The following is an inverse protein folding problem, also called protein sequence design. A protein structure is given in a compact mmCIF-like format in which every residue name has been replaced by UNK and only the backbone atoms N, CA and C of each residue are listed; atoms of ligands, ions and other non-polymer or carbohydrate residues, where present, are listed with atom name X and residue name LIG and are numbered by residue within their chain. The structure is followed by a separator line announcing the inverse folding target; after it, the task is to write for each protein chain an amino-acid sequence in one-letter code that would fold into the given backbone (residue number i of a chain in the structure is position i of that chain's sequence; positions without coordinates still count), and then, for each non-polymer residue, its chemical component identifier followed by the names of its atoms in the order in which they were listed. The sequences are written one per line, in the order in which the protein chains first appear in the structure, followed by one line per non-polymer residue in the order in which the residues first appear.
data_IF_124384866402
#
_entry.id   IF_124384866402
#
_cell.length_a   1.000
_cell.length_b   1.000
_cell.length_c   1.000
_cell.angle_alpha   90.00
_cell.angle_beta   90.00
_cell.angle_gamma   90.00
#
_symmetry.space_group_name_H-M   'P 1'
#
loop_
_entity.id
_entity.type
_entity.pdbx_description
1 polymer ?
#
# COMPACT_ATOMS: atom_id res chain seq x y z
N UNK A 1 26.58 -15.58 -43.77
CA UNK A 1 25.42 -15.05 -43.77
C UNK A 1 23.70 -15.54 -43.55
N UNK A 2 23.77 -14.83 -42.01
CA UNK A 2 22.94 -14.89 -41.19
C UNK A 2 21.91 -13.55 -41.27
N UNK A 3 21.14 -13.52 -41.73
CA UNK A 3 19.96 -12.46 -41.99
C UNK A 3 19.24 -12.61 -40.50
N UNK A 4 19.16 -11.11 -39.98
CA UNK A 4 18.82 -11.15 -39.03
C UNK A 4 17.51 -10.67 -39.09
N UNK A 5 16.32 -11.29 -38.59
CA UNK A 5 15.03 -11.18 -38.47
C UNK A 5 14.25 -9.57 -37.70
N UNK A 6 14.24 -8.78 -38.35
CA UNK A 6 14.11 -7.53 -37.90
C UNK A 6 12.20 -7.56 -37.56
N UNK A 7 12.26 -7.68 -35.97
CA UNK A 7 10.73 -7.80 -35.94
C UNK A 7 10.43 -6.04 -35.92
N UNK A 8 9.85 -5.58 -37.36
CA UNK A 8 8.98 -4.20 -37.46
C UNK A 8 7.61 -4.57 -36.13
N UNK A 9 8.16 -4.12 -35.00
CA UNK A 9 7.27 -3.69 -34.25
C UNK A 9 6.26 -2.71 -34.72
N UNK A 10 5.37 -2.76 -35.36
CA UNK A 10 4.25 -1.99 -36.04
C UNK A 10 3.77 -0.74 -35.07
N UNK A 11 4.26 0.31 -35.00
CA UNK A 11 3.36 1.74 -34.45
C UNK A 11 2.11 1.20 -33.83
N UNK A 12 1.54 0.80 -33.45
CA UNK A 12 0.03 0.51 -33.05
C UNK A 12 -0.19 1.70 -32.07
N UNK A 13 -1.21 2.49 -31.83
CA UNK A 13 -1.51 3.86 -31.22
C UNK A 13 -1.53 3.01 -29.55
N UNK A 14 -0.86 2.62 -28.65
CA UNK A 14 -0.96 2.23 -27.73
C UNK A 14 -1.19 3.67 -27.07
N UNK A 15 -1.07 4.63 -27.40
CA UNK A 15 -1.84 5.74 -26.71
C UNK A 15 -3.07 6.23 -26.92
N UNK A 16 -3.54 5.95 -27.78
CA UNK A 16 -5.30 6.17 -27.61
C UNK A 16 -6.18 4.86 -27.17
N UNK A 17 -4.98 4.16 -26.71
CA UNK A 17 -5.96 3.00 -26.41
C UNK A 17 -6.11 2.61 -24.66
N UNK A 18 -5.01 3.29 -23.94
CA UNK A 18 -4.52 3.34 -22.55
C UNK A 18 -5.49 4.81 -22.45
N UNK A 19 -5.64 5.71 -23.22
CA UNK A 19 -6.81 7.20 -22.81
C UNK A 19 -7.66 6.78 -22.98
N UNK A 20 -8.86 5.39 -23.57
CA UNK A 20 -9.56 4.94 -24.16
C UNK A 20 -10.05 4.23 -22.84
N UNK A 21 -9.02 3.61 -22.16
CA UNK A 21 -9.12 2.60 -20.75
C UNK A 21 -9.32 3.78 -19.51
N UNK A 22 -8.43 4.97 -19.71
CA UNK A 22 -8.37 5.80 -18.43
C UNK A 22 -9.85 6.62 -18.25
N UNK A 23 -9.96 6.87 -19.61
CA UNK A 23 -11.41 7.88 -19.63
C UNK A 23 -12.74 7.01 -18.88
N UNK A 24 -12.32 5.72 -19.11
CA UNK A 24 -13.79 4.52 -18.54
C UNK A 24 -13.84 4.75 -17.02
N UNK A 25 -12.52 5.07 -16.37
CA UNK A 25 -12.48 5.41 -14.78
C UNK A 25 -12.80 6.35 -14.36
N UNK A 26 -13.76 7.14 -14.53
CA UNK A 26 -14.57 7.87 -13.77
C UNK A 26 -16.02 7.87 -13.31
N UNK A 27 -15.97 8.46 -11.81
CA UNK A 27 -16.74 8.01 -10.48
C UNK A 27 -17.59 8.49 -10.94
N UNK A 28 -18.65 7.98 -10.85
CA UNK A 28 -20.31 8.28 -11.26
C UNK A 28 -21.13 9.23 -10.68
N UNK A 29 -20.28 9.82 -9.08
CA UNK A 29 -20.62 10.59 -8.47
C UNK A 29 -19.99 11.02 -7.77
N UNK A 30 -19.66 12.64 -7.54
CA UNK A 30 -18.86 13.19 -7.12
C UNK A 30 -19.46 13.76 -5.40
N UNK A 31 -21.04 14.72 -6.23
CA UNK A 31 -21.34 15.31 -5.04
C UNK A 31 -22.50 14.93 -4.11
N UNK A 32 -22.71 15.25 -3.25
CA UNK A 32 -23.93 14.05 -2.53
C UNK A 32 -25.14 15.59 -3.37
N UNK A 33 -26.26 14.83 -3.95
CA UNK A 33 -27.61 15.77 -3.77
C UNK A 33 -28.15 16.27 -2.97
N UNK A 34 -27.49 17.31 -2.29
CA UNK A 34 -28.43 18.11 -1.48
C UNK A 34 -29.28 18.91 -2.03
N UNK A 35 -30.43 17.80 -2.29
CA UNK A 35 -31.92 19.02 -2.46
C UNK A 35 -32.20 19.94 -1.34
N UNK A 36 -31.79 20.80 -1.81
CA UNK A 36 -32.58 22.44 -1.48
C UNK A 36 -32.35 23.30 -0.33
N UNK A 37 -30.96 23.54 0.11
CA UNK A 37 -30.66 25.00 0.90
C UNK A 37 -30.20 25.67 0.83
N UNK A 38 -31.06 27.03 0.10
CA UNK A 38 -30.48 27.81 -0.03
C UNK A 38 -30.11 28.78 0.64
N UNK A 39 -29.24 29.57 1.63
CA UNK A 39 -29.44 29.97 2.93
C UNK A 39 -29.81 31.90 2.97
N UNK A 40 -30.91 31.79 3.24
CA UNK A 40 -31.91 32.20 4.09
C UNK A 40 -32.88 32.82 4.96
N UNK A 41 -32.32 33.06 6.09
CA UNK A 41 -33.79 33.74 7.06
C UNK A 41 -34.13 32.30 8.07
N UNK A 42 -33.49 32.79 9.19
CA UNK A 42 -33.95 32.24 10.70
C UNK A 42 -35.54 32.16 10.74
N UNK A 43 -36.52 30.97 11.02
CA UNK A 43 -37.13 31.33 12.12
C UNK A 43 -37.46 29.90 12.98
N UNK A 44 -37.91 30.34 14.20
CA UNK A 44 -38.16 29.12 15.27
C UNK A 44 -39.13 28.44 14.94
N UNK A 45 -39.17 27.08 15.27
CA UNK A 45 -40.29 26.49 15.85
C UNK A 45 -40.22 25.31 16.38
N UNK A 46 -40.98 25.11 17.39
CA UNK A 46 -40.56 24.05 18.08
C UNK A 46 -41.51 22.85 17.60
N UNK A 47 -41.03 21.60 17.34
CA UNK A 47 -42.35 20.68 17.00
C UNK A 47 -41.27 19.04 16.79
N UNK A 48 -41.86 18.34 18.02
CA UNK A 48 -41.70 17.00 18.71
C UNK A 48 -41.27 16.10 17.46
N UNK A 49 -39.70 15.43 17.94
CA UNK A 49 -39.24 14.49 17.46
C UNK A 49 -39.74 13.17 17.45
N UNK A 50 -40.21 12.91 16.22
CA UNK A 50 -39.97 11.47 15.39
C UNK A 50 -38.81 11.06 14.96
N UNK A 51 -38.43 10.12 15.38
CA UNK A 51 -36.65 9.36 14.82
C UNK A 51 -37.75 8.98 13.08
N UNK A 52 -36.87 9.66 12.45
CA UNK A 52 -37.19 9.42 11.33
C UNK A 52 -36.61 8.16 10.43
N UNK A 53 -37.21 7.41 9.80
CA UNK A 53 -36.41 5.60 9.35
C UNK A 53 -35.40 5.79 8.68
N UNK A 54 -34.73 7.16 8.39
CA UNK A 54 -33.34 7.34 7.67
C UNK A 54 -31.96 7.08 8.09
N UNK A 55 -32.28 6.45 9.43
CA UNK A 55 -30.89 6.07 10.07
C UNK A 55 -30.73 4.60 10.06
N UNK A 56 -31.77 4.10 9.71
CA UNK A 56 -31.13 2.36 9.50
C UNK A 56 -31.26 1.96 8.23
N UNK A 57 -31.33 2.76 7.35
CA UNK A 57 -31.47 2.69 5.70
C UNK A 57 -30.01 2.69 5.25
N UNK A 58 -29.38 3.56 5.98
CA UNK A 58 -27.61 4.19 6.09
C UNK A 58 -27.10 3.24 6.71
N UNK A 59 -27.11 2.16 7.53
CA UNK A 59 -26.18 1.33 7.91
C UNK A 59 -26.28 0.11 7.18
N UNK A 60 -27.49 -0.25 6.72
CA UNK A 60 -27.49 -1.33 5.97
C UNK A 60 -26.80 -1.14 4.69
N UNK A 61 -27.16 0.23 4.05
CA UNK A 61 -25.95 0.65 2.56
C UNK A 61 -24.87 0.32 3.15
N UNK A 62 -24.13 0.93 4.27
CA UNK A 62 -22.91 1.37 4.49
C UNK A 62 -21.98 -0.08 4.63
N UNK A 63 -22.52 -0.79 5.21
CA UNK A 63 -22.44 -2.45 5.78
C UNK A 63 -22.31 -3.00 3.86
N UNK A 64 -23.54 -3.19 3.19
CA UNK A 64 -23.24 -3.73 1.91
C UNK A 64 -21.84 -2.92 1.13
N UNK A 65 -22.00 -1.83 1.24
CA UNK A 65 -20.77 -1.19 0.07
C UNK A 65 -19.65 -1.73 0.97
N UNK A 66 -19.06 -1.76 1.85
CA UNK A 66 -17.90 -2.55 2.73
C UNK A 66 -17.64 -4.01 2.33
N UNK A 67 -18.40 -4.62 2.64
CA UNK A 67 -18.70 -6.24 1.92
C UNK A 67 -18.38 -6.03 0.31
N UNK A 68 -19.12 -5.09 -0.36
CA UNK A 68 -18.58 -5.16 -2.17
C UNK A 68 -16.99 -4.99 -1.74
N UNK A 69 -16.47 -4.52 -1.26
CA UNK A 69 -15.24 -4.00 -1.39
C UNK A 69 -14.25 -5.06 -0.91
N UNK A 70 -14.39 -5.46 0.27
CA UNK A 70 -14.08 -6.75 1.14
C UNK A 70 -14.07 -8.12 -0.12
N UNK A 71 -15.35 -8.16 -0.79
CA UNK A 71 -15.15 -8.93 -1.77
C UNK A 71 -13.94 -8.84 -3.35
N UNK A 72 -14.13 -7.79 -3.54
CA UNK A 72 -13.34 -7.63 -4.92
C UNK A 72 -11.69 -7.34 -4.41
N UNK A 73 -11.43 -6.86 -3.48
CA UNK A 73 -9.94 -7.05 -2.61
C UNK A 73 -9.43 -8.79 -2.18
N UNK A 74 -10.22 -9.60 -2.04
CA UNK A 74 -10.35 -10.91 -1.62
C UNK A 74 -9.93 -11.63 -2.65
N UNK A 75 -10.95 -11.09 -3.74
CA UNK A 75 -11.19 -12.05 -5.21
C UNK A 75 -9.35 -11.89 -5.61
N UNK A 76 -8.75 -10.35 -5.89
CA UNK A 76 -8.00 -9.88 -6.37
C UNK A 76 -6.37 -10.43 -5.56
N UNK A 77 -6.74 -10.77 -4.39
CA UNK A 77 -5.40 -11.57 -3.62
C UNK A 77 -5.29 -12.87 -3.91
N UNK A 78 -6.47 -13.50 -4.03
CA UNK A 78 -6.67 -15.14 -4.55
C UNK A 78 -6.33 -15.49 -5.70
N UNK A 79 -6.70 -14.50 -6.92
CA UNK A 79 -5.89 -14.15 -8.28
C UNK A 79 -4.51 -14.17 -8.23
N UNK A 80 -3.80 -13.28 -8.00
CA UNK A 80 -2.44 -12.94 -7.40
C UNK A 80 -1.91 -13.99 -6.56
N UNK A 81 -2.27 -15.14 -5.86
CA UNK A 81 -1.82 -16.09 -4.99
C UNK A 81 -1.43 -17.59 -4.97
N UNK A 82 -2.33 -17.76 -6.55
CA UNK A 82 -2.17 -19.02 -7.14
C UNK A 82 -0.92 -19.85 -6.93
N UNK A 83 -0.23 -20.29 -5.87
CA UNK A 83 1.18 -21.65 -5.73
C UNK A 83 1.11 -22.28 -7.08
N UNK A 84 0.03 -23.51 -7.28
CA UNK A 84 0.14 -24.12 -8.21
C UNK A 84 0.45 -23.59 -9.86
N UNK A 85 0.23 -21.88 -9.90
CA UNK A 85 1.14 -21.65 -11.18
C UNK A 85 2.34 -21.17 -10.81
N UNK A 86 2.76 -20.94 -9.71
CA UNK A 86 3.89 -20.39 -8.83
C UNK A 86 5.41 -21.85 -9.59
N UNK A 87 4.52 -22.97 -9.21
CA UNK A 87 5.74 -24.14 -8.60
C UNK A 87 5.30 -25.01 -9.57
N UNK A 88 5.61 -25.10 -10.45
CA UNK A 88 4.90 -26.33 -11.41
C UNK A 88 6.01 -26.53 -11.98
N UNK A 89 6.31 -28.10 -10.87
CA UNK A 89 7.19 -29.16 -11.18
C UNK A 89 8.26 -29.52 -9.97
N UNK A 90 8.34 -28.47 -8.76
CA UNK A 90 9.39 -28.42 -7.72
C UNK A 90 9.28 -28.46 -6.51
N UNK A 91 8.20 -28.61 -5.81
CA UNK A 91 7.48 -28.84 -4.73
C UNK A 91 7.82 -29.91 -3.83
N UNK A 92 8.40 -31.35 -5.03
CA UNK A 92 8.95 -32.55 -4.12
C UNK A 92 10.06 -32.62 -3.06
N UNK A 93 11.10 -31.22 -3.15
CA UNK A 93 12.44 -31.34 -2.87
C UNK A 93 12.47 -30.38 -1.33
N UNK A 94 11.33 -29.25 -1.73
CA UNK A 94 11.61 -28.79 -0.56
C UNK A 94 11.03 -29.38 1.02
N UNK A 95 11.82 -28.85 2.25
CA UNK A 95 11.03 -29.02 3.53
C UNK A 95 9.70 -28.28 3.54
N UNK A 96 7.97 -28.88 3.39
CA UNK A 96 7.33 -28.21 3.69
C UNK A 96 7.18 -26.50 4.58
N UNK A 97 7.71 -27.25 5.36
CA UNK A 97 7.88 -25.97 6.70
C UNK A 97 8.72 -25.01 6.35
N UNK A 98 9.46 -24.69 5.66
CA UNK A 98 10.10 -23.85 5.85
C UNK A 98 10.25 -22.73 4.44
N UNK A 99 9.09 -23.38 3.37
CA UNK A 99 8.49 -22.45 2.34
C UNK A 99 7.42 -21.53 2.76
N UNK A 100 7.95 -20.54 1.96
CA UNK A 100 6.77 -19.40 1.95
C UNK A 100 7.20 -18.60 0.75
N UNK A 101 5.87 -19.11 0.12
CA UNK A 101 6.15 -19.06 -1.50
C UNK A 101 5.54 -17.15 -1.58
N UNK A 102 4.63 -16.82 -0.77
CA UNK A 102 4.04 -15.43 -0.70
C UNK A 102 4.96 -14.19 0.11
N UNK A 103 5.29 -13.86 0.13
CA UNK A 103 5.81 -12.49 0.93
C UNK A 103 4.60 -11.16 0.87
N UNK A 104 4.80 -10.85 2.07
CA UNK A 104 4.35 -9.27 2.29
C UNK A 104 5.17 -8.04 2.78
N UNK A 105 5.31 -6.47 1.89
CA UNK A 105 6.15 -5.66 2.42
C UNK A 105 5.20 -5.20 3.63
N UNK A 106 5.42 -5.47 4.81
CA UNK A 106 5.31 -5.70 5.86
C UNK A 106 5.28 -4.11 6.94
N UNK A 107 4.30 -3.19 7.25
CA UNK A 107 4.91 -2.03 8.38
C UNK A 107 4.31 -1.93 9.38
N UNK A 108 2.94 -3.33 9.51
CA UNK A 108 2.22 -3.56 10.24
C UNK A 108 1.11 -2.15 10.35
N UNK A 109 1.14 -1.22 9.11
CA UNK A 109 -0.06 -0.49 8.91
C UNK A 109 -1.27 -0.81 8.12
N UNK A 110 -2.29 -0.26 7.98
CA UNK A 110 -3.55 -0.47 7.57
C UNK A 110 -3.55 -1.41 6.43
N UNK A 111 -2.72 -0.87 5.19
CA UNK A 111 -3.04 -1.68 4.09
C UNK A 111 -2.49 -3.22 4.19
N UNK A 112 -0.76 -2.94 4.72
CA UNK A 112 -0.21 -4.44 5.14
C UNK A 112 -0.86 -5.54 5.85
N UNK A 113 -1.40 -5.15 6.24
CA UNK A 113 -2.55 -6.14 7.07
C UNK A 113 -3.66 -6.23 6.82
N UNK A 114 -4.58 -5.72 6.25
CA UNK A 114 -5.52 -6.16 4.91
C UNK A 114 -4.90 -6.89 4.05
N UNK A 115 -3.82 -6.91 3.64
CA UNK A 115 -3.23 -7.82 2.64
C UNK A 115 -2.96 -9.20 3.55
N UNK A 116 -2.74 -9.42 5.20
CA UNK A 116 -1.94 -10.07 5.60
C UNK A 116 -2.96 -10.85 5.79
N UNK A 117 -4.43 -10.61 6.29
CA UNK A 117 -5.66 -11.17 6.56
C UNK A 117 -6.20 -11.68 5.40
N UNK A 118 -5.90 -11.06 4.29
CA UNK A 118 -6.70 -11.74 3.39
C UNK A 118 -5.98 -12.84 2.49
N UNK A 119 -4.57 -12.42 2.57
CA UNK A 119 -3.60 -13.61 2.10
C UNK A 119 -3.84 -14.83 2.59
N UNK A 120 -3.82 -14.84 4.18
CA UNK A 120 -4.35 -15.99 4.84
C UNK A 120 -5.41 -16.68 4.59
N UNK A 121 -6.82 -16.05 3.89
CA UNK A 121 -7.64 -16.72 3.67
C UNK A 121 -7.83 -17.40 2.60
N UNK A 122 -6.83 -16.61 1.87
CA UNK A 122 -6.67 -17.53 0.30
C UNK A 122 -5.22 -18.15 0.10
N UNK A 123 -4.77 -18.20 0.67
CA UNK A 123 -3.30 -19.00 0.84
C UNK A 123 -3.29 -20.49 1.72
N UNK A 124 -3.43 -21.97 1.11
CA UNK A 124 -3.29 -23.23 2.27
C UNK A 124 -2.69 -22.80 3.48
N UNK A 125 -3.56 -23.53 4.31
CA UNK A 125 -2.44 -23.31 5.87
C UNK A 125 -1.50 -23.86 5.94
N UNK A 126 -0.93 -24.74 5.24
CA UNK A 126 0.24 -25.64 4.86
C UNK A 126 1.77 -24.60 4.97
N UNK A 127 1.64 -23.23 3.83
CA UNK A 127 2.40 -22.61 3.39
C UNK A 127 2.84 -21.28 4.89
N UNK A 128 3.76 -20.95 4.77
CA UNK A 128 4.15 -20.29 5.87
C UNK A 128 4.17 -18.42 4.89
N UNK A 129 3.76 -17.90 5.90
CA UNK A 129 3.75 -16.19 5.44
C UNK A 129 4.65 -15.56 5.67
N UNK A 130 5.70 -15.21 4.75
CA UNK A 130 6.90 -14.27 5.34
C UNK A 130 6.42 -12.67 5.38
N UNK A 131 6.73 -11.77 6.69
CA UNK A 131 6.03 -10.02 6.27
C UNK A 131 7.55 -9.59 7.39
N UNK A 132 7.66 -9.16 5.35
CA UNK A 132 9.04 -8.31 5.10
C UNK A 132 8.79 -7.29 5.64
N UNK A 133 9.99 -6.48 6.70
CA UNK A 133 10.02 -5.28 7.21
C UNK A 133 10.97 -4.49 7.53
N UNK A 134 11.45 -3.41 7.02
CA UNK A 134 13.03 -2.95 6.73
C UNK A 134 12.96 -1.79 7.35
N UNK A 135 14.11 -1.61 8.59
CA UNK A 135 14.53 -0.69 9.76
C UNK A 135 15.61 -0.19 9.49
N UNK A 136 15.72 1.48 9.72
CA UNK A 136 17.05 1.65 9.76
C UNK A 136 17.20 2.35 11.08
N UNK A 137 16.20 2.57 11.86
CA UNK A 137 16.32 3.09 13.49
C UNK A 137 16.28 1.12 14.24
N UNK A 138 16.75 0.20 13.83
CA UNK A 138 16.73 -1.34 14.36
C UNK A 138 14.66 -1.23 14.99
N UNK A 139 15.07 -1.69 16.30
CA UNK A 139 13.96 -1.84 17.26
C UNK A 139 12.72 0.04 17.55
N UNK A 140 13.37 0.54 17.03
CA UNK A 140 12.81 2.05 17.37
C UNK A 140 12.14 2.57 16.43
N UNK A 141 12.13 1.94 15.14
CA UNK A 141 11.32 2.62 13.81
C UNK A 141 9.94 2.12 14.30
N UNK A 142 9.33 3.70 13.32
CA UNK A 142 7.64 2.97 13.95
C UNK A 142 6.95 2.08 13.02
N UNK A 143 7.74 1.75 12.01
CA UNK A 143 6.90 0.83 11.32
C UNK A 143 7.58 -0.92 11.79
N UNK A 144 8.49 -1.11 12.34
CA UNK A 144 9.03 -1.80 13.06
C UNK A 144 8.17 -2.16 14.76
N UNK A 145 7.83 -1.35 15.05
CA UNK A 145 6.81 -1.09 16.20
C UNK A 145 5.45 -1.65 15.62
N UNK A 146 5.18 -1.03 14.44
CA UNK A 146 3.69 -1.38 14.43
C UNK A 146 3.65 -2.65 13.70
N UNK A 147 4.96 -3.46 13.32
CA UNK A 147 5.05 -4.52 12.74
C UNK A 147 4.98 -5.69 14.09
N UNK A 148 5.34 -5.55 15.15
CA UNK A 148 5.21 -6.21 16.04
C UNK A 148 4.12 -6.16 16.54
N UNK A 149 3.38 -5.16 16.54
CA UNK A 149 2.32 -5.25 17.19
C UNK A 149 1.14 -5.61 16.22
N UNK A 150 0.99 -5.49 15.18
CA UNK A 150 0.43 -6.29 14.17
C UNK A 150 0.65 -7.69 13.97
N UNK A 151 1.38 -8.12 14.25
CA UNK A 151 1.98 -9.25 13.87
C UNK A 151 1.07 -10.28 15.07
N UNK A 152 1.09 -9.45 16.41
CA UNK A 152 0.63 -10.09 17.89
C UNK A 152 -1.25 -10.39 17.08
N UNK A 153 -1.68 -9.16 16.44
CA UNK A 153 -3.03 -9.07 15.93
C UNK A 153 -3.55 -9.85 15.23
N UNK A 154 -2.68 -10.45 13.84
CA UNK A 154 -2.52 -11.59 13.17
C UNK A 154 -2.22 -12.53 13.59
N UNK A 155 -1.63 -13.10 14.66
CA UNK A 155 -1.48 -14.32 15.44
C UNK A 155 -2.57 -14.21 16.34
N UNK A 156 -3.27 -13.84 16.91
CA UNK A 156 -4.84 -13.56 17.49
C UNK A 156 -5.97 -14.14 16.74
N UNK A 157 -6.19 -13.64 15.13
CA UNK A 157 -7.03 -13.57 14.40
C UNK A 157 -7.05 -15.07 13.81
N UNK A 158 -5.95 -15.66 13.58
CA UNK A 158 -5.50 -16.29 12.69
C UNK A 158 -3.97 -17.44 13.43
N UNK A 159 -4.78 -18.17 14.51
CA UNK A 159 -3.64 -19.03 15.78
C UNK A 159 -3.03 -19.96 14.91
N UNK A 160 -3.18 -20.69 13.52
CA UNK A 160 -2.87 -21.69 13.09
C UNK A 160 -2.06 -21.42 11.77
N UNK A 161 -2.37 -20.28 11.67
CA UNK A 161 -1.06 -19.67 10.49
C UNK A 161 0.34 -19.34 11.04
N UNK A 162 1.02 -20.27 9.87
CA UNK A 162 2.75 -20.01 10.41
C UNK A 162 2.62 -18.85 10.01
N UNK A 163 3.11 -17.55 10.88
CA UNK A 163 3.46 -15.71 10.23
C UNK A 163 4.84 -16.01 10.94
N UNK A 164 6.03 -15.23 9.76
CA UNK A 164 7.61 -15.27 10.12
C UNK A 164 7.54 -13.86 9.92
N UNK A 165 7.74 -13.23 10.56
CA UNK A 165 8.51 -11.35 10.29
C UNK A 165 9.31 -11.48 11.01
N UNK A 166 10.05 -10.89 8.98
CA UNK A 166 12.05 -10.86 9.26
C UNK A 166 12.06 -9.68 9.09
N UNK A 167 12.54 -8.88 10.06
CA UNK A 167 13.65 -8.04 10.63
C UNK A 167 14.63 -8.04 9.74
N UNK A 168 14.93 -6.66 8.60
CA UNK A 168 15.76 -6.21 8.01
C UNK A 168 16.21 -5.07 8.55
N UNK A 169 17.56 -5.33 9.56
CA UNK A 169 17.75 -3.90 10.09
C UNK A 169 19.25 -3.89 9.08
N UNK A 170 19.23 -2.56 8.82
CA UNK A 170 20.37 -1.94 7.94
C UNK A 170 20.58 -0.32 8.53
N UNK A 171 21.90 0.38 7.87
CA UNK A 171 22.16 1.37 7.76
C UNK A 171 22.63 1.92 6.81
N UNK A 172 22.29 3.42 6.79
CA UNK A 172 22.40 3.89 4.85
C UNK A 172 23.96 3.80 4.90
N UNK A 173 24.79 4.01 6.10
CA UNK A 173 26.15 4.60 5.85
C UNK A 173 26.76 3.20 5.49
N UNK A 174 26.31 1.93 5.26
CA UNK A 174 26.65 0.55 4.51
C UNK A 174 26.35 0.73 3.55
N UNK A 175 25.50 0.71 2.91
CA UNK A 175 24.76 0.68 1.80
C UNK A 175 24.99 1.95 0.71
N UNK A 176 26.45 2.27 0.46
CA UNK A 176 27.17 3.39 -0.80
C UNK A 176 26.58 2.46 -2.35
N UNK A 177 27.09 1.61 -2.12
CA UNK A 177 27.29 0.48 -3.88
C UNK A 177 25.81 0.37 -3.65
N UNK A 178 24.74 0.00 -2.88
CA UNK A 178 23.12 -0.78 -2.77
C UNK A 178 22.85 0.89 -3.44
N UNK A 179 23.45 1.99 -3.23
CA UNK A 179 22.24 2.98 -3.12
C UNK A 179 22.68 3.48 -4.53
N UNK A 180 23.60 3.52 -5.37
CA UNK A 180 24.53 3.58 -6.79
C UNK A 180 23.43 2.74 -7.52
N UNK A 181 23.71 1.39 -7.25
CA UNK A 181 22.88 0.27 -7.69
C UNK A 181 20.81 0.70 -7.74
N UNK A 182 20.21 1.42 -6.20
CA UNK A 182 19.40 1.10 -7.19
C UNK A 182 18.83 2.72 -7.16
N UNK A 183 19.72 3.71 -7.43
CA UNK A 183 19.98 5.22 -8.49
C UNK A 183 19.60 4.49 -10.10
N UNK A 184 19.86 3.14 -10.38
CA UNK A 184 19.90 3.06 -11.54
C UNK A 184 18.58 2.17 -11.94
N UNK A 185 18.22 1.08 -10.43
CA UNK A 185 16.53 0.81 -11.09
C UNK A 185 15.51 1.93 -10.54
N UNK A 186 15.44 2.96 -10.53
CA UNK A 186 14.52 3.82 -9.89
C UNK A 186 14.51 4.85 -11.23
N UNK A 187 15.51 4.89 -12.13
CA UNK A 187 15.62 5.97 -13.24
C UNK A 187 14.15 5.58 -14.22
N UNK A 188 13.82 6.61 -14.21
CA UNK A 188 13.84 7.84 -14.83
C UNK A 188 13.71 8.82 -13.53
N UNK A 189 12.91 8.31 -12.29
CA UNK A 189 13.39 9.53 -11.04
C UNK A 189 14.45 9.52 -10.42
N UNK A 190 14.82 10.41 -10.14
CA UNK A 190 15.57 11.06 -9.06
C UNK A 190 16.13 11.90 -8.14
N UNK A 191 14.86 11.57 -7.33
CA UNK A 191 14.82 12.44 -6.30
C UNK A 191 14.95 11.40 -4.98
N UNK A 192 15.77 12.36 -3.92
CA UNK A 192 15.80 11.32 -2.59
C UNK A 192 14.64 10.99 -2.08
N UNK A 193 13.27 11.28 -2.17
CA UNK A 193 12.04 10.26 -1.89
C UNK A 193 11.96 8.84 -2.80
N UNK A 194 12.22 9.15 -3.80
CA UNK A 194 12.24 8.38 -4.76
C UNK A 194 13.40 6.87 -4.62
N UNK A 195 14.72 7.75 -4.03
CA UNK A 195 16.25 6.72 -3.61
C UNK A 195 15.67 5.98 -2.29
N UNK A 196 15.07 6.96 -1.39
CA UNK A 196 14.64 6.67 0.19
C UNK A 196 13.64 5.12 -0.13
N UNK A 197 12.87 5.15 -1.01
CA UNK A 197 11.61 4.21 -0.99
C UNK A 197 11.79 3.45 -1.67
N UNK A 198 12.66 3.41 -3.26
CA UNK A 198 13.30 1.98 -3.43
C UNK A 198 14.49 1.43 -2.80
N UNK A 199 15.26 1.92 -2.32
CA UNK A 199 16.03 1.05 -1.25
C UNK A 199 15.24 0.47 -0.32
N UNK A 200 14.76 1.01 0.62
CA UNK A 200 13.63 0.37 1.10
C UNK A 200 12.73 -1.03 0.55
N UNK A 201 12.43 -0.74 -0.25
CA UNK A 201 11.58 -1.71 -0.91
C UNK A 201 12.79 -2.75 -1.78
N UNK A 202 14.16 -2.16 -2.29
CA UNK A 202 15.02 -3.18 -3.04
C UNK A 202 15.46 -4.23 -1.41
N UNK A 203 15.71 -4.00 -0.28
CA UNK A 203 16.26 -4.72 0.77
C UNK A 203 14.98 -5.35 1.15
N UNK A 204 13.83 -5.01 1.15
CA UNK A 204 12.98 -5.70 1.60
C UNK A 204 12.63 -6.88 0.81
N UNK A 205 12.94 -6.77 -1.27
CA UNK A 205 12.58 -7.62 -1.38
C UNK A 205 13.60 -8.61 -1.66
N UNK A 206 14.99 -8.22 -0.64
CA UNK A 206 16.26 -9.48 -0.59
C UNK A 206 15.66 -9.88 0.18
N UNK A 207 15.01 -9.78 1.10
CA UNK A 207 14.63 -10.83 2.71
C UNK A 207 15.53 -11.51 3.36
N UNK A 208 16.51 -10.94 3.23
CA UNK A 208 17.80 -11.08 4.22
C UNK A 208 17.98 -10.17 5.29
N UNK A 209 16.86 -11.35 6.24
CA UNK A 209 17.21 -10.41 7.97
C UNK A 209 16.97 -11.53 9.02
N UNK A 210 16.04 -10.93 10.12
CA UNK A 210 16.72 -12.23 11.72
C UNK A 210 14.95 -12.23 11.73
N UNK A 211 14.57 -13.43 12.39
CA UNK A 211 13.36 -13.64 12.70
C UNK A 211 13.96 -14.41 14.34
N UNK A 212 12.41 -14.60 14.69
CA UNK A 212 12.64 -14.44 16.63
C UNK A 212 12.00 -15.83 16.00
N UNK A 213 12.85 -17.31 16.86
CA UNK A 213 11.89 -18.39 16.81
C UNK A 213 11.22 -18.73 17.96
N UNK A 214 10.54 -19.79 18.16
CA UNK A 214 9.31 -20.07 19.23
C UNK A 214 10.62 -20.57 20.21
N UNK A 215 11.15 -20.96 20.47
CA UNK A 215 12.34 -20.48 21.55
C UNK A 215 12.74 -19.21 21.94
N UNK A 216 12.32 -18.24 21.09
CA UNK A 216 12.93 -16.41 22.13
C UNK A 216 14.29 -16.80 21.10
N UNK A 217 14.86 -17.69 20.20
CA UNK A 217 16.27 -17.39 19.77
C UNK A 217 15.94 -16.44 18.93
N UNK A 218 17.17 -15.43 18.09
CA UNK A 218 16.85 -14.99 16.99
C UNK A 218 18.15 -15.80 16.18
N UNK A 219 17.94 -16.10 15.09
CA UNK A 219 18.02 -16.49 13.88
C UNK A 219 18.46 -15.64 12.46
N UNK A 220 19.48 -15.78 11.54
CA UNK A 220 19.57 -15.61 10.11
C UNK A 220 18.64 -15.79 9.59
N UNK A 221 17.60 -15.17 8.03
CA UNK A 221 16.73 -15.80 7.79
C UNK A 221 16.82 -15.28 6.01
N UNK A 222 16.95 -16.13 5.24
CA UNK A 222 16.59 -15.18 3.96
C UNK A 222 14.86 -15.62 2.99
N UNK A 223 14.29 -14.64 2.82
CA UNK A 223 12.81 -15.53 2.30
C UNK A 223 13.36 -15.97 0.75
N UNK A 224 12.23 -17.32 0.90
CA UNK A 224 12.19 -17.91 -0.44
C UNK A 224 11.48 -17.27 -1.35
N UNK A 225 10.48 -16.51 -0.69
CA UNK A 225 9.16 -16.26 -1.49
C UNK A 225 9.64 -15.34 -3.04
N UNK A 226 8.80 -15.79 -4.38
CA UNK A 226 8.83 -15.30 -5.40
C UNK A 226 8.02 -14.19 -5.64
N UNK A 227 6.79 -14.51 -4.83
CA UNK A 227 5.67 -13.27 -4.92
C UNK A 227 6.23 -12.05 -3.78
N UNK A 228 5.95 -11.03 -3.67
CA UNK A 228 5.78 -9.56 -2.90
C UNK A 228 4.42 -8.87 -2.71
N UNK A 229 3.31 -9.23 -2.30
CA UNK A 229 2.53 -8.36 -2.34
C UNK A 229 2.36 -7.04 -1.23
N UNK A 230 2.42 -5.95 -2.56
CA UNK A 230 2.19 -4.38 -1.87
C UNK A 230 1.13 -3.78 -1.74
N UNK A 231 0.88 -2.89 -0.66
CA UNK A 231 -0.11 -2.03 -0.60
C UNK A 231 -0.31 -0.48 -0.80
N UNK A 232 0.78 -0.84 -2.58
CA UNK A 232 0.44 0.31 -3.76
C UNK A 232 -0.84 0.52 -4.28
N UNK A 233 -1.31 1.73 -4.44
CA UNK A 233 -3.08 1.63 -4.68
C UNK A 233 -4.23 2.34 -3.42
N UNK A 234 -3.80 2.03 -2.43
CA UNK A 234 -4.95 1.88 -1.26
C UNK A 234 -5.00 3.44 -0.96
N UNK A 235 -3.69 4.39 -1.06
CA UNK A 235 -3.66 5.92 -0.66
C UNK A 235 -4.34 6.31 -2.06
N UNK A 236 -3.99 6.13 -2.92
CA UNK A 236 -4.76 7.03 -3.98
C UNK A 236 -6.08 7.12 -4.26
N UNK A 237 -6.91 5.46 -3.76
CA UNK A 237 -7.88 5.56 -4.17
C UNK A 237 -9.15 5.52 -3.04
N UNK A 238 -8.57 5.59 -2.04
CA UNK A 238 -9.19 5.50 -0.57
C UNK A 238 -8.67 6.97 -0.23
N UNK A 239 -8.33 8.28 -0.90
CA UNK A 239 -8.12 9.50 0.36
C UNK A 239 -7.11 9.35 1.58
N UNK A 240 -5.82 8.49 1.08
CA UNK A 240 -4.86 8.17 2.17
C UNK A 240 -3.98 9.10 2.32
N UNK A 241 -3.56 10.01 1.68
CA UNK A 241 -2.56 11.20 1.46
C UNK A 241 -3.03 12.25 2.38
N UNK A 242 -2.01 12.45 2.95
CA UNK A 242 -1.85 14.21 3.61
C UNK A 242 -2.51 15.44 2.81
N UNK A 243 -2.14 15.50 1.16
CA UNK A 243 -2.51 16.00 0.35
C UNK A 243 -4.19 16.07 -0.01
N UNK A 244 -4.48 15.09 0.15
CA UNK A 244 -6.13 14.76 -0.17
C UNK A 244 -6.73 15.69 0.60
N UNK A 245 -6.49 15.66 1.99
CA UNK A 245 -7.13 15.94 3.13
C UNK A 245 -7.16 17.71 2.72
N UNK A 246 -5.98 18.44 2.48
CA UNK A 246 -5.58 19.77 2.16
C UNK A 246 -6.76 19.95 0.88
N UNK A 247 -7.09 19.03 -0.02
CA UNK A 247 -7.00 19.25 -1.12
C UNK A 247 -9.40 19.61 -0.84
N UNK A 248 -9.38 18.40 -0.34
CA UNK A 248 -11.26 18.27 0.48
C UNK A 248 -10.98 19.79 1.06
N UNK A 249 -10.48 20.37 2.09
CA UNK A 249 -10.88 21.56 3.11
C UNK A 249 -10.53 22.67 2.39
N UNK A 250 -9.73 22.71 1.08
CA UNK A 250 -9.84 24.26 0.05
C UNK A 250 -11.26 23.61 -0.93
N UNK A 251 -11.67 22.54 -1.46
CA UNK A 251 -12.46 23.04 -2.37
C UNK A 251 -13.43 21.62 -2.67
N UNK A 252 -13.75 20.99 -1.18
CA UNK A 252 -14.89 20.02 -1.19
C UNK A 252 -13.99 18.62 -1.26
N UNK A 253 -15.43 17.72 -2.13
CA UNK A 253 -15.30 16.58 -2.48
C UNK A 253 -14.81 16.93 -3.90
N UNK A 254 -15.03 17.99 -5.06
CA UNK A 254 -14.71 17.91 -5.94
C UNK A 254 -13.02 18.13 -6.26
N UNK A 255 -12.63 18.64 -5.03
CA UNK A 255 -11.18 19.00 -5.45
C UNK A 255 -10.46 17.44 -4.79
N UNK A 256 -11.20 17.09 -4.30
CA UNK A 256 -10.53 15.68 -3.60
C UNK A 256 -10.78 14.82 -4.39
N UNK A 257 -11.42 14.48 -5.26
CA UNK A 257 -11.77 13.63 -6.62
C UNK A 257 -10.85 13.97 -7.67
N UNK A 258 -10.94 15.19 -7.86
CA UNK A 258 -9.60 15.71 -8.97
C UNK A 258 -8.10 15.18 -8.69
N UNK A 259 -7.88 15.25 -7.16
CA UNK A 259 -6.30 15.20 -6.54
C UNK A 259 -6.16 13.49 -6.61
N UNK A 260 -7.38 12.85 -6.16
CA UNK A 260 -7.78 11.35 -6.28
C UNK A 260 -7.27 10.73 -7.61
N UNK A 261 -8.04 11.36 -8.89
CA UNK A 261 -7.85 11.10 -9.96
C UNK A 261 -6.52 11.19 -10.00
N UNK A 262 -5.83 12.32 -10.13
CA UNK A 262 -4.56 12.45 -11.03
C UNK A 262 -3.66 11.65 -10.24
N UNK A 263 -3.80 11.26 -8.75
CA UNK A 263 -3.00 10.22 -8.54
C UNK A 263 -3.01 8.70 -9.34
N UNK A 264 -4.31 8.08 -9.11
CA UNK A 264 -4.25 6.70 -10.15
C UNK A 264 -3.89 6.86 -11.53
N UNK A 265 -4.22 8.19 -12.43
CA UNK A 265 -3.45 8.29 -13.65
C UNK A 265 -2.15 8.50 -13.68
N UNK A 266 -1.38 8.79 -11.96
CA UNK A 266 0.48 8.87 -12.66
C UNK A 266 1.15 7.61 -11.91
N UNK A 267 -0.10 6.44 -11.07
CA UNK A 267 0.90 5.80 -10.34
C UNK A 267 1.30 4.83 -10.69
N UNK A 268 1.46 4.52 -12.04
CA UNK A 268 2.04 3.45 -12.82
C UNK A 268 3.72 4.38 -13.53
N UNK A 269 3.59 5.16 -13.77
CA UNK A 269 4.98 6.18 -13.72
C UNK A 269 5.77 6.60 -12.45
N UNK A 270 4.90 6.73 -11.08
CA UNK A 270 5.25 7.53 -9.76
C UNK A 270 5.78 6.77 -9.28
N UNK A 271 5.04 5.20 -8.95
CA UNK A 271 5.06 4.14 -7.94
C UNK A 271 5.76 2.90 -8.63
N UNK A 272 4.47 2.70 -9.41
CA UNK A 272 4.40 0.88 -9.53
C UNK A 272 6.25 0.62 -10.76
N UNK A 273 6.18 1.26 -11.56
CA UNK A 273 7.24 1.23 -12.54
C UNK A 273 8.84 1.12 -11.28
N UNK A 274 8.96 1.99 -10.39
CA UNK A 274 9.69 1.70 -8.95
C UNK A 274 9.88 0.79 -8.63
N UNK A 275 8.57 0.32 -7.82
CA UNK A 275 8.12 -0.60 -7.37
C UNK A 275 8.83 -1.72 -8.01
N UNK A 276 8.26 -1.97 -9.04
CA UNK A 276 8.84 -3.27 -9.73
C UNK A 276 10.11 -3.82 -10.22
N UNK A 277 10.65 -2.63 -10.85
CA UNK A 277 12.33 -3.04 -10.80
C UNK A 277 13.08 -3.19 -9.51
N UNK A 278 12.63 -2.48 -8.34
CA UNK A 278 13.29 -2.70 -7.28
C UNK A 278 13.32 -4.14 -6.47
N UNK A 279 11.98 -4.63 -7.05
CA UNK A 279 11.61 -5.69 -6.41
C UNK A 279 12.03 -7.11 -7.46
N UNK A 280 11.57 -6.82 -9.00
CA UNK A 280 12.24 -7.57 -9.47
C UNK A 280 13.95 -8.14 -9.34
N UNK A 281 14.57 -6.99 -9.37
CA UNK A 281 16.29 -6.81 -8.76
C UNK A 281 16.40 -8.30 -8.11
N UNK A 282 15.80 -8.59 -7.55
CA UNK A 282 16.32 -9.61 -6.21
C UNK A 282 15.18 -11.45 -7.06
N UNK A 283 14.53 -11.25 -8.53
CA UNK A 283 13.55 -12.76 -8.69
C UNK A 283 12.56 -12.58 -8.02
N UNK A 284 12.22 -11.90 -7.35
CA UNK A 284 10.19 -11.79 -7.24
C UNK A 284 9.67 -11.13 -7.58
N UNK A 285 8.54 -10.96 -8.12
CA UNK A 285 7.52 -10.25 -8.60
C UNK A 285 6.23 -9.83 -7.96
N UNK A 286 6.17 -8.68 -7.74
CA UNK A 286 5.68 -7.02 -7.11
C UNK A 286 4.06 -7.51 -7.62
N UNK A 287 3.14 -7.84 -6.99
CA UNK A 287 1.86 -8.11 -6.83
C UNK A 287 1.27 -6.46 -6.14
N UNK A 288 0.41 -5.83 -6.81
CA UNK A 288 -0.27 -4.96 -6.36
C UNK A 288 -1.81 -5.32 -6.31
N UNK A 289 -2.67 -5.81 -5.41
CA UNK A 289 -3.90 -6.28 -5.05
C UNK A 289 -4.98 -5.10 -5.25
N UNK A 290 -4.40 -3.85 -4.19
CA UNK A 290 -5.13 -2.77 -5.11
C UNK A 290 -5.61 -2.15 -6.24
N UNK A 291 -4.94 -2.47 -6.59
CA UNK A 291 -4.89 -2.14 -8.06
C UNK A 291 -5.40 -2.85 -9.42
N UNK A 292 -6.29 -3.96 -8.99
CA UNK A 292 -7.12 -4.99 -9.37
C UNK A 292 -7.83 -4.03 -10.48
N UNK A 293 -8.24 -4.52 -11.70
CA UNK A 293 -9.35 -3.23 -11.92
C UNK A 293 -10.91 -3.76 -11.25
N UNK A 294 -11.10 -4.56 -10.91
CA UNK A 294 -12.17 -4.95 -10.43
C UNK A 294 -12.31 -3.84 -8.91
N UNK A 295 -11.55 -3.98 -8.08
CA UNK A 295 -11.24 -3.16 -7.24
C UNK A 295 -11.26 -1.71 -7.11
N UNK A 296 -10.45 -1.16 -8.12
CA UNK A 296 -10.69 0.44 -8.66
C UNK A 296 -12.19 0.47 -9.25
N UNK A 297 -12.63 -0.33 -10.17
CA UNK A 297 -14.05 -0.33 -10.38
C UNK A 297 -15.10 -0.37 -9.72
N UNK A 298 -14.77 -1.12 -8.13
CA UNK A 298 -15.61 -1.40 -7.30
C UNK A 298 -15.89 0.12 -6.46
N UNK A 299 -14.24 0.54 -6.84
CA UNK A 299 -14.44 1.96 -5.53
C UNK A 299 -14.28 3.05 -6.44
N UNK A 300 -14.69 3.35 -7.29
CA UNK A 300 -14.64 4.50 -8.07
C UNK A 300 -16.70 4.78 -8.53
N UNK A 301 -17.18 2.92 -8.09
CA UNK A 301 -19.11 2.86 -8.14
C UNK A 301 -19.29 3.61 -6.50
N UNK A 302 -18.37 3.69 -5.60
CA UNK A 302 -18.80 4.02 -3.99
C UNK A 302 -18.14 5.85 -4.09
N UNK A 303 -19.74 6.43 -3.72
CA UNK A 303 -19.47 7.99 -3.23
C UNK A 303 -18.19 8.33 -2.38
N UNK A 304 -17.91 9.42 -2.65
CA UNK A 304 -16.42 9.79 -1.67
C UNK A 304 -16.72 10.03 -0.45
N UNK A 305 -18.00 10.00 -0.16
CA UNK A 305 -18.29 10.27 1.75
C UNK A 305 -18.08 8.70 2.73
N UNK A 306 -18.55 7.58 1.47
CA UNK A 306 -18.10 6.60 2.00
C UNK A 306 -16.85 6.24 1.90
N UNK A 307 -15.92 6.36 1.08
CA UNK A 307 -14.25 5.93 0.96
C UNK A 307 -13.58 6.45 2.57
N UNK A 308 -14.23 8.39 2.73
CA UNK A 308 -13.85 9.08 3.33
C UNK A 308 -14.76 9.85 4.15
N UNK A 309 -14.12 9.96 5.57
CA UNK A 309 -14.43 11.41 6.17
C UNK A 309 -13.61 12.25 6.55
N UNK A 310 -13.32 13.02 5.44
CA UNK A 310 -11.84 13.64 5.90
C UNK A 310 -12.18 14.69 6.85
N UNK A 311 -13.39 14.98 7.30
CA UNK A 311 -13.40 15.94 8.47
C UNK A 311 -13.03 15.46 9.81
N UNK A 312 -12.79 14.15 9.79
CA UNK A 312 -12.49 13.48 11.02
C UNK A 312 -10.96 13.33 11.45
N UNK A 313 -10.41 13.13 12.36
CA UNK A 313 -8.94 12.95 12.34
C UNK A 313 -8.32 11.84 11.79
N UNK A 314 -6.84 11.86 11.63
CA UNK A 314 -6.25 11.15 10.68
C UNK A 314 -6.12 9.91 11.81
N UNK A 315 -5.98 8.91 11.11
CA UNK A 315 -6.35 7.53 11.47
C UNK A 315 -7.53 6.74 11.44
N UNK A 316 -8.57 7.70 11.55
CA UNK A 316 -10.11 7.51 11.34
C UNK A 316 -11.19 7.80 10.20
N UNK A 317 -10.53 9.22 9.61
CA UNK A 317 -11.97 9.55 8.42
C UNK A 317 -10.99 8.95 7.08
N UNK A 318 -9.75 9.17 6.82
CA UNK A 318 -8.94 8.69 5.67
C UNK A 318 -8.79 7.20 5.54
N UNK A 319 -9.38 6.35 4.25
CA UNK A 319 -9.55 4.85 4.07
C UNK A 319 -10.69 4.88 5.14
N UNK A 320 -11.75 5.06 5.55
CA UNK A 320 -12.62 4.61 5.66
C UNK A 320 -13.37 3.67 5.17
N UNK A 321 -13.41 3.47 4.50
CA UNK A 321 -14.19 1.90 3.75
C UNK A 321 -13.17 0.97 4.11
N UNK A 322 -11.90 1.16 3.84
CA UNK A 322 -10.70 0.42 4.24
C UNK A 322 -10.85 -0.14 5.60
N UNK A 323 -10.83 0.73 6.31
CA UNK A 323 -10.53 0.47 7.99
C UNK A 323 -12.04 -0.38 7.99
N UNK A 324 -13.09 0.05 7.95
CA UNK A 324 -14.40 -0.82 7.70
C UNK A 324 -13.76 -2.31 7.22
N UNK A 325 -13.57 -2.72 6.36
CA UNK A 325 -13.12 -3.87 5.77
C UNK A 325 -11.87 -4.49 6.44
N UNK A 326 -10.94 -3.71 7.34
CA UNK A 326 -10.11 -4.21 8.01
C UNK A 326 -10.77 -4.36 9.37
N UNK A 327 -11.96 -4.22 10.03
CA UNK A 327 -12.46 -4.33 11.04
C UNK A 327 -13.37 -5.84 11.09
N UNK A 328 -14.19 -5.75 9.60
CA UNK A 328 -14.47 -7.24 8.79
C UNK A 328 -13.72 -8.55 8.81
N UNK A 329 -12.62 -7.90 8.91
CA UNK A 329 -11.39 -9.06 8.87
C UNK A 329 -10.92 -9.32 10.45
N UNK A 330 -11.28 -8.92 11.31
CA UNK A 330 -11.25 -8.66 12.80
C UNK A 330 -10.08 -7.97 13.04
N UNK A 331 -9.50 -6.87 12.25
CA UNK A 331 -8.27 -5.89 12.72
C UNK A 331 -8.97 -4.81 13.29
N UNK A 332 -9.01 -5.27 14.91
CA UNK A 332 -9.21 -3.70 15.47
C UNK A 332 -8.34 -2.69 15.65
N UNK A 333 -7.27 -3.21 15.75
CA UNK A 333 -5.78 -2.26 16.63
C UNK A 333 -5.91 -1.42 15.07
N UNK A 334 -5.00 -2.36 13.93
CA UNK A 334 -4.64 -1.68 12.41
C UNK A 334 -6.01 -0.88 11.86
N UNK A 335 -7.10 -1.24 12.50
CA UNK A 335 -8.06 -0.58 11.40
C UNK A 335 -8.30 1.28 11.88
N UNK A 336 -7.10 1.72 13.13
CA UNK A 336 -7.09 2.90 13.82
C UNK A 336 -5.96 3.70 13.68
N UNK A 337 -4.91 2.76 12.83
CA UNK A 337 -3.69 3.52 12.49
C UNK A 337 -3.35 4.42 11.41
N UNK A 338 -2.69 5.50 11.98
CA UNK A 338 -2.40 6.48 11.11
C UNK A 338 -1.55 6.20 10.09
N UNK A 339 -1.98 6.58 8.96
CA UNK A 339 -1.20 6.27 7.11
C UNK A 339 0.17 6.79 7.70
N UNK A 340 1.36 6.06 7.43
CA UNK A 340 2.73 6.38 7.46
C UNK A 340 3.40 5.53 6.23
N UNK A 341 4.24 6.64 5.27
CA UNK A 341 4.79 6.42 4.09
C UNK A 341 5.90 5.65 4.42
N UNK A 342 6.67 4.92 3.98
CA UNK A 342 7.75 3.89 4.12
C UNK A 342 8.89 4.22 4.45
N UNK A 343 9.16 5.06 3.70
CA UNK A 343 10.24 6.33 3.73
C UNK A 343 10.35 7.03 5.43
N UNK A 344 9.62 7.13 5.80
CA UNK A 344 9.01 8.05 7.36
C UNK A 344 9.23 6.86 8.12
N UNK A 345 8.30 5.77 8.16
CA UNK A 345 8.20 4.62 9.07
C UNK A 345 9.50 3.76 9.17
N UNK A 346 10.22 3.57 8.13
CA UNK A 346 11.24 2.77 7.92
C UNK A 346 12.41 3.63 9.05
N UNK A 347 12.14 4.70 8.96
CA UNK A 347 13.73 5.97 9.43
C UNK A 347 14.36 6.27 8.37
N UNK A 348 14.64 5.39 6.95
CA UNK A 348 15.30 5.86 5.94
C UNK A 348 15.38 7.17 5.41
N UNK A 349 14.34 8.33 5.35
CA UNK A 349 14.32 9.84 5.17
C UNK A 349 15.11 10.47 6.43
N UNK A 350 15.38 9.99 7.60
CA UNK A 350 15.66 10.69 8.58
C UNK A 350 17.47 10.19 8.33
N UNK A 351 17.85 9.07 8.13
CA UNK A 351 19.49 9.26 7.79
C UNK A 351 19.76 9.72 6.25
N UNK A 352 18.59 9.16 5.90
CA UNK A 352 19.20 10.30 4.39
C UNK A 352 19.28 11.91 4.66
N UNK A 353 18.57 12.22 5.29
CA UNK A 353 18.74 13.62 5.96
C UNK A 353 19.88 14.13 6.57
N UNK A 354 19.93 13.19 7.86
CA UNK A 354 21.46 13.54 8.43
C UNK A 354 22.91 13.84 7.42
N UNK A 355 22.63 12.51 6.80
CA UNK A 355 24.07 12.43 5.77
C UNK A 355 23.75 13.26 4.53
N UNK A 356 22.74 13.47 3.99
CA UNK A 356 22.91 14.73 2.73
C UNK A 356 22.35 15.96 2.90
N UNK A 357 21.71 16.58 4.55
CA UNK A 357 21.24 18.16 4.51
C UNK A 357 21.56 18.49 5.53
N UNK A 358 22.39 17.70 6.16
CA UNK A 358 22.47 18.08 7.87
C UNK A 358 21.52 17.83 8.57
N UNK A 359 21.83 17.86 10.43
CA UNK A 359 21.21 17.53 11.24
C UNK A 359 20.05 18.25 11.51
N UNK A 360 19.79 19.45 11.05
CA UNK A 360 18.98 20.69 11.16
C UNK A 360 17.64 20.03 11.08
N UNK A 361 17.83 19.89 9.45
CA UNK A 361 16.66 19.69 8.62
C UNK A 361 15.22 18.45 9.12
N UNK A 362 14.34 18.74 9.37
CA UNK A 362 13.06 17.75 9.70
C UNK A 362 13.09 16.85 8.39
N UNK A 363 12.98 15.47 8.60
CA UNK A 363 12.74 14.22 7.66
C UNK A 363 11.29 14.44 6.86
N UNK A 364 10.32 15.06 7.47
CA UNK A 364 9.46 15.17 7.25
C UNK A 364 8.91 16.83 6.25
N UNK A 365 9.59 17.13 5.98
CA UNK A 365 9.77 18.50 5.24
C UNK A 365 9.67 18.14 3.48
N UNK A 366 8.67 18.82 3.08
CA UNK A 366 8.19 18.32 1.84
C UNK A 366 9.17 19.00 0.84
N UNK A 367 9.94 19.53 0.71
CA UNK A 367 11.77 20.25 0.20
C UNK A 367 12.31 19.27 0.02
N UNK A 368 12.52 18.27 1.48
CA UNK A 368 13.58 17.05 1.03
C UNK A 368 13.10 16.38 0.42
N UNK A 369 11.70 15.60 -0.05
CA UNK A 369 11.33 14.86 -0.61
C UNK A 369 11.70 14.91 -2.38
N UNK A 370 11.41 16.26 -2.35
CA UNK A 370 11.32 16.81 -4.32
C UNK A 370 13.12 17.42 -4.32
N UNK A 371 13.98 17.10 -4.03
CA UNK A 371 15.66 17.58 -3.83
C UNK A 371 16.02 16.31 -4.96
N UNK A 372 16.64 16.51 -6.19
CA UNK A 372 17.53 15.87 -7.02
C UNK A 372 18.60 15.47 -6.90
N UNK A 373 18.76 13.83 -6.72
CA UNK A 373 19.87 13.62 -6.43
C UNK A 373 20.92 13.88 -7.49
N UNK A 374 21.50 14.84 -7.38
CA UNK A 374 22.70 15.03 -7.81
C UNK A 374 23.64 14.19 -8.60
N UNK A 375 24.09 13.84 -9.84
CA UNK A 375 25.41 12.78 -9.83
C UNK A 375 26.70 13.16 -8.63
N UNK A 376 26.54 11.82 -7.87
CA UNK A 376 28.00 11.93 -6.53
C UNK A 376 28.94 11.87 -8.33
N UNK A 377 29.63 13.54 -7.47
CA UNK A 377 30.76 13.73 -8.72
C UNK A 377 31.72 12.48 -8.31
N UNK A 378 32.50 12.05 -9.03
CA UNK A 378 33.62 10.89 -8.38
C UNK A 378 34.51 11.51 -7.90
#
# INVERSE_FOLDING_TARGET
MNEGCVIEVGKHDWTNSLLHTLIRWERKSTVPIVDGLIPGKSSVEEGNHHLSPSFRNSREAEDSTTHRVLTALRKSVMLRTNVNILYQGDLTTLNDDELAPIAILFSGGLDSMILAALLDQCLDSKWTIDLLNVSFDGQLAPDRVSSLAGLKELQRISPLRRWRLVEIDTDLANLKGESEHVMSLIHPSNTYMDLNIGIALWLAAGGDGWVNGQDGQRYKYKSTSRVLLVGSGADEQCAGYGRHRTKYRLGGWSSLDEEMRLDVQRIWKRNMGRDDRCISDHGKEARFPFLDENVIQTLLEIPLWEIAKLDEPVGKGDKKILRQVAKLLGLQEASFLPKRAIQFGSRIARESNRKNFGSNRAANQASAGSVEVHKLSH
#
